data_IF_474222653588
#
_entry.id   IF_474222653588
#
_cell.length_a   1.000
_cell.length_b   1.000
_cell.length_c   1.000
_cell.angle_alpha   90.00
_cell.angle_beta   90.00
_cell.angle_gamma   90.00
#
_symmetry.space_group_name_H-M   'P 1'
#
loop_
_entity.id
_entity.type
_entity.pdbx_description
1 polymer ?
#
# COMPACT_ATOMS: atom_id res chain seq x y z
N UNK A 1 5.59 11.55 -11.22
CA UNK A 1 4.88 10.57 -12.07
C UNK A 1 4.54 9.71 -11.46
N UNK A 2 3.16 8.94 -12.21
CA UNK A 2 2.61 7.62 -11.47
C UNK A 2 2.83 6.35 -12.36
N UNK A 3 3.09 5.59 -11.56
CA UNK A 3 3.61 4.19 -12.02
C UNK A 3 2.99 3.19 -11.20
N UNK A 4 2.56 1.76 -12.06
CA UNK A 4 1.35 1.30 -11.99
C UNK A 4 1.86 -0.28 -12.85
N UNK A 5 1.57 -1.28 -11.64
CA UNK A 5 1.25 -2.75 -12.52
C UNK A 5 0.23 -3.14 -12.82
N UNK A 6 -0.14 -3.73 -13.77
CA UNK A 6 -1.34 -4.37 -14.46
C UNK A 6 -0.50 -5.54 -15.31
N UNK A 7 -1.51 -6.05 -15.94
CA UNK A 7 -1.91 -7.42 -16.81
C UNK A 7 -2.74 -6.99 -18.10
N UNK A 8 -2.66 -6.69 -19.14
CA UNK A 8 -3.11 -6.77 -20.53
C UNK A 8 -3.33 -8.32 -21.31
N UNK A 9 -3.56 -8.43 -22.43
CA UNK A 9 -3.87 -9.64 -23.19
C UNK A 9 -2.63 -10.25 -23.30
N UNK A 10 -1.58 -9.24 -23.33
CA UNK A 10 -0.01 -10.17 -23.75
C UNK A 10 0.26 -10.26 -22.25
N UNK A 11 0.26 -10.11 -21.29
CA UNK A 11 0.52 -10.47 -20.47
C UNK A 11 0.87 -9.94 -18.78
N UNK A 12 1.62 -9.53 -17.77
CA UNK A 12 1.59 -8.85 -17.17
C UNK A 12 2.90 -7.70 -17.56
N UNK A 13 2.73 -6.47 -17.04
CA UNK A 13 3.31 -5.38 -17.44
C UNK A 13 2.99 -4.02 -16.32
N UNK A 14 4.07 -3.18 -16.50
CA UNK A 14 3.92 -2.06 -15.61
C UNK A 14 3.92 -0.59 -16.95
N UNK A 15 3.66 0.14 -16.55
CA UNK A 15 3.60 1.60 -17.59
C UNK A 15 3.33 2.55 -16.36
N UNK A 16 3.66 3.94 -16.81
CA UNK A 16 2.85 5.22 -16.35
C UNK A 16 1.94 5.73 -16.98
N UNK A 17 1.24 5.99 -15.61
CA UNK A 17 -0.62 6.69 -15.68
C UNK A 17 -0.55 7.98 -16.33
N UNK A 18 -1.59 8.42 -17.21
CA UNK A 18 -1.21 9.65 -17.67
C UNK A 18 -3.03 10.13 -17.62
N UNK A 19 -3.42 11.21 -18.04
CA UNK A 19 -4.20 12.00 -18.37
C UNK A 19 -5.07 11.35 -19.59
N UNK A 20 -4.30 10.83 -20.41
CA UNK A 20 -4.64 9.68 -21.57
C UNK A 20 -4.62 8.91 -22.01
N UNK A 21 -4.25 7.61 -20.48
CA UNK A 21 -3.87 6.48 -20.25
C UNK A 21 -2.87 5.82 -20.26
N UNK A 22 -3.04 4.77 -20.02
CA UNK A 22 -1.20 4.24 -19.94
C UNK A 22 -0.66 3.83 -20.67
N UNK A 23 1.14 4.31 -20.69
CA UNK A 23 2.10 4.07 -21.61
C UNK A 23 2.51 2.97 -20.95
N UNK A 24 2.83 1.77 -21.63
CA UNK A 24 3.24 0.51 -21.68
C UNK A 24 4.98 1.00 -21.02
N UNK A 25 5.36 1.27 -20.00
CA UNK A 25 6.96 1.28 -19.89
C UNK A 25 7.76 -0.27 -20.40
N UNK A 26 7.14 -1.25 -19.85
CA UNK A 26 7.47 -2.92 -19.74
C UNK A 26 8.04 -3.37 -21.24
N UNK A 27 6.93 -3.02 -21.85
CA UNK A 27 6.76 -3.03 -23.79
C UNK A 27 8.06 -1.90 -24.37
N UNK A 28 7.99 -0.76 -23.79
CA UNK A 28 8.78 0.72 -24.30
C UNK A 28 10.37 0.39 -24.53
N UNK A 29 10.20 0.12 -22.24
CA UNK A 29 12.17 -0.33 -22.40
C UNK A 29 12.27 -1.63 -22.80
N UNK A 30 11.34 -2.61 -23.45
CA UNK A 30 12.04 -3.70 -23.60
C UNK A 30 12.38 -5.22 -22.67
N UNK A 31 13.31 -5.71 -22.66
CA UNK A 31 13.38 -6.71 -21.78
C UNK A 31 14.48 -5.91 -20.89
N UNK A 32 14.81 -4.82 -20.92
CA UNK A 32 15.77 -4.50 -19.55
C UNK A 32 15.22 -4.30 -18.18
N UNK A 33 13.61 -4.19 -18.25
CA UNK A 33 13.19 -4.59 -16.83
C UNK A 33 11.68 -5.03 -16.86
N UNK A 34 12.20 -6.52 -16.31
CA UNK A 34 11.12 -7.00 -15.73
C UNK A 34 9.74 -6.88 -15.59
N UNK A 35 9.88 -6.19 -14.82
CA UNK A 35 8.39 -5.67 -13.89
C UNK A 35 9.09 -4.17 -13.03
N UNK A 36 8.42 -3.20 -12.25
CA UNK A 36 8.43 -1.95 -11.65
C UNK A 36 9.59 -2.03 -10.65
N UNK A 37 9.76 -3.22 -9.72
CA UNK A 37 10.68 -3.67 -9.34
C UNK A 37 11.78 -3.58 -9.94
N UNK A 38 12.34 -4.03 -10.54
CA UNK A 38 13.58 -4.28 -11.07
C UNK A 38 14.11 -3.11 -11.63
N UNK A 39 12.97 -2.16 -12.38
CA UNK A 39 12.89 -0.49 -12.84
C UNK A 39 13.42 -0.09 -11.67
N UNK A 40 13.36 -0.12 -10.27
CA UNK A 40 13.58 0.73 -9.00
C UNK A 40 14.83 -0.43 -8.96
N UNK A 41 15.25 -1.50 -8.51
CA UNK A 41 16.50 -2.37 -8.69
C UNK A 41 17.70 -1.37 -9.04
N UNK A 42 17.27 -0.91 -10.53
CA UNK A 42 18.33 -0.83 -12.06
C UNK A 42 18.43 1.14 -11.86
N UNK A 43 17.59 1.58 -10.75
CA UNK A 43 17.42 3.17 -10.94
C UNK A 43 17.18 3.63 -12.27
N UNK A 44 16.08 2.50 -12.28
CA UNK A 44 15.53 3.07 -14.01
C UNK A 44 14.00 4.29 -14.25
N UNK A 45 14.17 5.06 -13.32
CA UNK A 45 13.13 5.96 -13.20
C UNK A 45 13.12 6.81 -14.20
N UNK A 46 14.52 7.53 -14.22
CA UNK A 46 14.66 8.45 -15.11
C UNK A 46 14.35 8.22 -17.05
N UNK A 47 14.65 6.69 -17.32
CA UNK A 47 14.21 6.08 -18.46
C UNK A 47 13.08 6.32 -18.41
N UNK A 48 12.37 6.25 -17.84
CA UNK A 48 10.63 5.35 -17.41
C UNK A 48 10.03 6.83 -17.53
N UNK A 49 10.52 8.33 -17.21
CA UNK A 49 9.90 9.40 -17.53
C UNK A 49 10.39 9.56 -18.85
N UNK A 50 11.21 9.26 -19.43
CA UNK A 50 11.46 9.82 -20.70
C UNK A 50 9.99 9.31 -21.45
N UNK A 51 10.31 8.08 -21.59
CA UNK A 51 9.35 7.33 -22.10
C UNK A 51 7.84 7.14 -21.81
N UNK A 52 7.46 7.82 -20.64
CA UNK A 52 6.33 8.18 -19.92
C UNK A 52 5.47 9.43 -20.92
N UNK A 53 6.61 10.46 -22.00
CA UNK A 53 6.20 11.62 -22.51
C UNK A 53 5.37 10.81 -23.56
N UNK A 54 5.39 9.98 -24.49
CA UNK A 54 4.57 9.33 -25.73
C UNK A 54 2.98 8.74 -25.29
N UNK A 55 2.46 9.23 -25.97
CA UNK A 55 1.04 8.41 -26.70
C UNK A 55 0.76 7.24 -25.69
N UNK A 56 -0.65 7.27 -24.68
CA UNK A 56 -1.12 5.89 -24.15
C UNK A 56 -1.20 5.07 -25.10
N UNK A 57 -0.48 3.72 -24.78
CA UNK A 57 -1.00 2.31 -25.49
C UNK A 57 -2.11 1.67 -24.95
N UNK A 58 -2.75 2.09 -23.82
CA UNK A 58 -4.15 0.97 -23.45
C UNK A 58 -4.57 2.23 -22.60
N UNK A 59 -5.98 2.09 -22.70
CA UNK A 59 -6.96 2.72 -21.49
C UNK A 59 -7.48 1.92 -20.50
N UNK A 60 -7.71 2.57 -19.03
CA UNK A 60 -7.97 1.74 -17.80
C UNK A 60 -8.77 0.31 -18.27
N UNK A 61 -10.14 0.74 -18.62
CA UNK A 61 -10.76 -0.53 -19.03
C UNK A 61 -10.55 -1.72 -20.06
N UNK A 62 -8.87 -1.21 -20.44
CA UNK A 62 -8.29 -2.79 -21.08
C UNK A 62 -7.64 -3.34 -20.62
N UNK A 63 -7.53 -2.42 -19.05
CA UNK A 63 -6.33 -3.84 -17.93
C UNK A 63 -6.79 -4.47 -16.97
N UNK A 64 -6.29 -4.95 -16.44
CA UNK A 64 -6.14 -5.20 -15.24
C UNK A 64 -5.49 -5.22 -14.19
N UNK A 65 -5.98 -4.31 -13.09
CA UNK A 65 -4.85 -3.71 -12.21
C UNK A 65 -4.05 -4.89 -11.55
N UNK A 66 -2.84 -4.81 -11.00
CA UNK A 66 -1.69 -5.67 -10.29
C UNK A 66 -1.63 -5.18 -9.06
N UNK A 67 -1.21 -5.33 -7.97
CA UNK A 67 -0.40 -4.78 -6.79
C UNK A 67 0.42 -4.37 -7.41
N UNK A 68 0.81 -3.02 -6.57
CA UNK A 68 1.57 -1.98 -7.61
C UNK A 68 2.96 -2.95 -7.49
N UNK A 69 3.41 -3.70 -6.17
CA UNK A 69 4.75 -4.27 -6.89
C UNK A 69 4.18 -6.00 -6.60
N UNK A 70 3.77 -6.25 -7.19
CA UNK A 70 3.57 -7.70 -7.46
C UNK A 70 4.23 -8.55 -6.25
N UNK A 71 4.94 -8.79 -6.50
CA UNK A 71 6.72 -9.38 -5.75
C UNK A 71 7.67 -8.67 -5.04
N UNK A 72 7.19 -8.30 -3.87
CA UNK A 72 7.82 -7.38 -3.15
C UNK A 72 9.20 -8.03 -2.40
N UNK A 73 9.86 -7.55 -2.00
CA UNK A 73 11.00 -8.61 -0.84
C UNK A 73 10.28 -9.17 0.21
N UNK A 74 9.89 -8.00 0.55
CA UNK A 74 8.88 -7.75 2.67
C UNK A 74 8.01 -6.64 2.01
N UNK A 75 6.95 -6.81 2.85
CA UNK A 75 6.06 -5.70 2.84
C UNK A 75 6.22 -5.65 4.48
N UNK A 76 6.82 -4.71 5.10
CA UNK A 76 6.59 -4.74 6.58
C UNK A 76 5.28 -3.72 7.16
N UNK A 77 4.47 -4.03 7.57
CA UNK A 77 3.59 -3.29 8.21
C UNK A 77 3.21 -2.34 9.91
N UNK A 78 2.92 -1.45 10.01
CA UNK A 78 3.34 -1.17 11.51
C UNK A 78 1.87 -1.14 11.84
N UNK A 79 1.51 -1.39 13.42
CA UNK A 79 0.56 -1.23 13.87
C UNK A 79 0.61 -0.22 14.84
N UNK A 80 -0.82 0.17 14.93
CA UNK A 80 -1.18 1.01 16.21
C UNK A 80 -0.22 2.23 16.40
N UNK A 81 0.02 2.60 15.20
CA UNK A 81 1.07 3.56 14.74
C UNK A 81 0.20 5.31 14.89
N UNK A 82 -1.03 5.40 15.04
CA UNK A 82 -1.78 6.70 15.08
C UNK A 82 -2.29 6.23 16.35
N UNK A 83 -2.69 7.88 17.23
CA UNK A 83 -2.72 7.66 18.65
C UNK A 83 -4.04 7.31 18.68
N UNK A 84 -5.08 8.22 18.34
CA UNK A 84 -6.42 7.46 18.10
C UNK A 84 -6.54 6.11 17.93
N UNK A 85 -6.46 5.17 16.84
CA UNK A 85 -6.46 4.14 16.53
C UNK A 85 -5.82 3.26 18.30
N UNK A 86 -4.82 3.75 18.28
CA UNK A 86 -4.28 3.16 19.59
C UNK A 86 -5.37 3.30 20.99
N UNK A 87 -6.01 4.23 21.42
CA UNK A 87 -6.68 4.47 22.09
C UNK A 87 -7.80 3.50 21.75
N UNK A 88 -8.52 3.46 21.05
CA UNK A 88 -9.78 2.64 20.80
C UNK A 88 -9.63 1.16 20.57
N UNK A 89 -8.41 0.92 20.61
CA UNK A 89 -7.60 -0.45 20.65
C UNK A 89 -7.62 -1.40 21.89
N UNK A 90 -7.52 0.28 23.15
CA UNK A 90 -6.86 -0.43 24.63
C UNK A 90 -5.32 -0.75 24.29
N UNK A 91 -4.77 -0.65 23.37
CA UNK A 91 -3.42 -0.85 23.20
C UNK A 91 -2.35 0.11 24.52
N UNK A 92 -1.18 -0.27 25.22
CA UNK A 92 -0.08 0.79 25.98
C UNK A 92 0.88 1.56 24.54
N UNK A 93 1.01 2.62 24.70
CA UNK A 93 2.18 3.37 24.00
C UNK A 93 3.23 2.31 24.21
N UNK A 94 3.91 2.07 22.85
CA UNK A 94 5.35 1.48 22.70
C UNK A 94 6.29 2.49 22.50
N UNK A 95 7.56 2.72 22.67
CA UNK A 95 8.16 3.58 22.40
C UNK A 95 9.19 3.09 20.45
N UNK A 96 8.98 1.56 20.32
CA UNK A 96 8.96 1.02 18.97
C UNK A 96 7.95 0.69 18.46
N UNK A 97 7.99 0.60 17.08
CA UNK A 97 7.27 0.28 16.35
C UNK A 97 6.68 -1.63 16.69
N UNK A 98 5.42 -1.45 16.88
CA UNK A 98 4.93 -2.83 16.81
C UNK A 98 5.05 -3.44 15.10
N UNK A 99 5.76 -4.34 14.73
CA UNK A 99 5.73 -4.48 12.97
C UNK A 99 4.78 -5.72 12.94
N UNK A 100 4.65 -6.26 11.66
CA UNK A 100 4.56 -7.55 11.11
C UNK A 100 4.29 -7.35 9.70
N UNK A 101 4.59 -8.68 9.53
CA UNK A 101 4.67 -8.95 7.79
C UNK A 101 3.39 -8.89 6.79
N UNK A 102 3.26 -8.79 5.56
CA UNK A 102 2.61 -9.14 4.61
C UNK A 102 2.44 -9.91 3.78
N UNK A 103 2.23 -11.10 2.75
CA UNK A 103 2.35 -11.73 2.14
C UNK A 103 2.02 -11.48 0.41
N UNK A 104 2.84 -11.66 -0.62
CA UNK A 104 2.35 -11.11 -1.81
C UNK A 104 1.11 -11.28 -2.07
N UNK A 105 0.69 -13.10 -1.84
CA UNK A 105 -0.59 -13.18 -1.96
C UNK A 105 -2.05 -13.09 -1.24
N UNK A 106 -1.10 -12.16 -0.76
CA UNK A 106 -2.04 -10.96 0.31
C UNK A 106 -2.78 -10.32 -0.06
N UNK A 107 -2.23 -9.51 -1.33
CA UNK A 107 -2.53 -8.56 -2.21
C UNK A 107 -3.18 -8.85 -3.35
N UNK A 108 -4.41 -7.42 -3.60
CA UNK A 108 -4.80 -7.43 -4.77
C UNK A 108 -4.75 -5.84 -5.00
N UNK A 109 -5.05 -5.35 -6.52
CA UNK A 109 -4.56 -4.21 -7.35
C UNK A 109 -5.75 -3.76 -6.99
N UNK A 110 -5.69 -2.31 -7.93
CA UNK A 110 -6.94 -1.47 -7.62
C UNK A 110 -7.87 -2.12 -8.08
N UNK A 111 -8.95 -2.09 -8.33
CA UNK A 111 -10.52 -2.96 -8.98
C UNK A 111 -10.87 -3.99 -9.20
N UNK A 112 -9.73 -5.10 -8.41
CA UNK A 112 -9.55 -6.58 -7.83
C UNK A 112 -10.38 -6.61 -6.89
N UNK A 113 -11.32 -7.82 -6.74
CA UNK A 113 -12.09 -8.09 -5.59
C UNK A 113 -11.23 -8.13 -4.53
N UNK A 114 -11.27 -7.75 -3.31
CA UNK A 114 -11.21 -8.32 -1.54
C UNK A 114 -11.37 -9.29 -1.43
N UNK A 115 -11.11 -10.23 -1.31
CA UNK A 115 -11.81 -11.83 -1.02
C UNK A 115 -12.07 -11.63 0.63
N UNK A 116 -13.19 -11.79 1.24
CA UNK A 116 -13.53 -12.37 2.37
C UNK A 116 -13.86 -13.59 2.66
N UNK A 117 -12.83 -14.16 3.44
CA UNK A 117 -12.99 -15.63 3.33
C UNK A 117 -13.62 -16.03 3.89
N UNK A 118 -13.79 -17.32 3.93
CA UNK A 118 -15.56 -18.44 4.05
C UNK A 118 -15.46 -18.82 5.99
N UNK A 119 -13.52 -18.24 6.26
CA UNK A 119 -13.41 -18.68 7.65
C UNK A 119 -14.15 -17.88 8.44
N UNK A 120 -14.32 -16.52 8.20
CA UNK A 120 -14.34 -15.79 9.14
C UNK A 120 -15.21 -14.41 8.07
N UNK A 121 -16.18 -13.88 9.15
CA UNK A 121 -17.06 -12.60 8.67
C UNK A 121 -16.24 -11.16 9.22
N UNK A 122 -15.42 -11.48 9.94
CA UNK A 122 -14.57 -10.53 10.82
C UNK A 122 -13.64 -9.44 9.93
N UNK A 123 -13.85 -9.46 8.67
CA UNK A 123 -12.82 -8.67 7.62
C UNK A 123 -13.03 -7.34 7.80
N UNK A 124 -12.25 -6.33 8.26
CA UNK A 124 -11.87 -5.10 8.42
C UNK A 124 -11.03 -4.48 7.51
N UNK A 125 -11.67 -3.19 7.52
CA UNK A 125 -11.10 -2.40 6.54
C UNK A 125 -9.49 -1.51 7.54
N UNK A 126 -8.58 -0.95 6.79
CA UNK A 126 -7.60 -0.13 7.23
C UNK A 126 -6.97 0.85 6.56
N UNK A 127 -6.98 1.69 6.36
CA UNK A 127 -6.27 2.78 5.25
C UNK A 127 -5.01 3.26 5.55
N UNK A 128 -4.33 2.50 4.82
CA UNK A 128 -2.69 3.34 5.23
C UNK A 128 -2.36 4.07 3.80
N UNK A 129 -0.79 4.24 4.02
CA UNK A 129 0.14 5.10 3.18
C UNK A 129 1.12 3.91 3.09
N UNK A 130 1.40 3.52 1.58
CA UNK A 130 2.45 2.42 1.61
C UNK A 130 3.42 3.40 1.15
N UNK A 131 4.60 3.30 1.72
CA UNK A 131 6.19 3.80 1.16
C UNK A 131 7.17 2.78 0.42
N UNK A 132 6.87 2.69 -0.84
CA UNK A 132 7.98 1.95 -1.71
C UNK A 132 9.23 2.56 -1.40
N UNK A 133 10.22 1.50 -1.22
CA UNK A 133 11.49 1.51 -1.30
C UNK A 133 12.06 1.78 -2.52
N UNK A 134 13.20 2.73 -2.91
CA UNK A 134 13.76 2.48 -4.20
C UNK A 134 15.61 2.24 -4.31
N UNK A 135 15.97 2.65 -3.20
CA UNK A 135 17.15 2.92 -2.91
C UNK A 135 17.53 1.86 -1.36
N UNK A 136 18.39 0.99 -1.91
CA UNK A 136 18.89 -0.26 -0.55
C UNK A 136 19.50 0.59 0.37
N UNK A 137 19.25 -0.22 1.91
CA UNK A 137 19.95 0.66 2.54
C UNK A 137 20.12 0.15 3.88
N UNK A 138 21.13 -0.25 4.99
CA UNK A 138 20.93 -0.75 6.50
C UNK A 138 21.50 0.37 7.67
N UNK A 139 20.79 0.21 8.67
CA UNK A 139 21.20 1.78 9.33
C UNK A 139 20.53 2.86 8.47
N UNK A 140 19.80 3.07 7.88
CA UNK A 140 19.55 4.09 7.18
C UNK A 140 19.27 5.63 8.78
N UNK A 141 19.80 6.50 8.61
CA UNK A 141 19.60 7.77 9.47
C UNK A 141 17.81 8.38 9.01
N UNK A 142 17.91 8.72 10.12
CA UNK A 142 16.33 9.68 9.87
C UNK A 142 16.57 11.00 9.06
N UNK A 143 17.80 11.15 8.96
CA UNK A 143 18.01 12.39 7.97
C UNK A 143 18.06 11.69 6.71
N UNK A 144 18.65 10.82 6.14
CA UNK A 144 18.82 10.39 4.87
C UNK A 144 17.96 9.38 4.70
N UNK A 145 16.75 9.38 5.30
CA UNK A 145 15.65 8.15 4.75
C UNK A 145 14.73 8.85 3.43
N UNK A 146 14.14 10.11 3.72
CA UNK A 146 13.78 10.26 2.27
C UNK A 146 14.29 9.97 1.08
N UNK A 147 16.11 9.72 0.99
CA UNK A 147 16.73 9.39 -0.26
C UNK A 147 16.39 8.02 -0.49
N UNK A 148 15.84 7.35 0.04
CA UNK A 148 15.72 5.71 -0.15
C UNK A 148 14.17 5.40 -0.64
N UNK A 149 13.08 6.43 -0.60
CA UNK A 149 11.38 6.05 -0.88
C UNK A 149 11.70 6.77 -2.71
N UNK A 150 11.13 5.77 -3.29
CA UNK A 150 11.25 5.77 -5.03
C UNK A 150 9.67 6.56 -4.53
N UNK A 151 8.51 6.44 -3.99
CA UNK A 151 7.25 6.85 -3.75
C UNK A 151 6.23 6.22 -2.87
N UNK A 152 4.72 6.56 -2.96
CA UNK A 152 4.34 6.50 -1.88
C UNK A 152 2.66 6.39 -2.81
N UNK A 153 1.80 5.30 -1.94
CA UNK A 153 0.67 4.91 -2.44
C UNK A 153 -0.28 4.33 -1.92
N UNK A 154 -1.48 4.37 -1.77
CA UNK A 154 -2.82 3.84 -1.04
C UNK A 154 -2.55 2.34 -0.81
N UNK A 155 -2.94 2.10 0.55
CA UNK A 155 -3.13 0.85 1.18
C UNK A 155 -4.36 0.26 1.88
N UNK A 156 -4.65 -0.94 1.63
CA UNK A 156 -5.64 -1.10 2.41
C UNK A 156 -5.62 -2.17 3.15
N UNK A 157 -5.15 -2.16 4.72
CA UNK A 157 -4.36 -2.84 5.43
C UNK A 157 -5.78 -4.06 5.89
N UNK A 158 -6.68 -4.89 4.78
CA UNK A 158 -7.55 -5.77 4.95
C UNK A 158 -7.38 -6.72 6.16
N UNK A 159 -7.59 -6.55 7.11
CA UNK A 159 -7.72 -7.69 8.64
C UNK A 159 -9.24 -8.81 8.93
N UNK A 160 -8.65 -9.94 9.05
CA UNK A 160 -9.50 -11.00 9.38
C UNK A 160 -9.10 -10.43 11.35
N UNK A 161 -10.14 -9.93 12.03
CA UNK A 161 -10.00 -9.70 13.40
C UNK A 161 -10.13 -11.03 14.07
N UNK A 162 -10.75 -11.56 14.22
CA UNK A 162 -11.01 -13.01 15.07
C UNK A 162 -9.91 -14.23 14.86
N UNK A 163 -9.44 -13.82 13.57
CA UNK A 163 -7.79 -14.77 13.33
C UNK A 163 -6.96 -13.90 14.01
N UNK A 164 -6.85 -12.74 13.45
CA UNK A 164 -5.97 -12.03 14.03
C UNK A 164 -5.36 -11.59 15.73
N UNK A 165 -6.48 -12.28 16.66
CA UNK A 165 -6.50 -12.24 18.18
C UNK A 165 -6.44 -13.61 18.50
N UNK A 166 -6.28 -14.64 17.71
CA UNK A 166 -6.04 -16.03 17.61
C UNK A 166 -4.58 -16.28 18.96
N UNK A 167 -3.97 -15.80 18.82
CA UNK A 167 -2.40 -15.48 19.58
C UNK A 167 -1.92 -13.91 19.52
N UNK A 168 -0.72 -13.84 20.34
CA UNK A 168 -0.11 -12.74 20.23
C UNK A 168 0.17 -12.30 18.91
N UNK A 169 0.84 -12.78 17.56
CA UNK A 169 1.18 -13.09 16.53
C UNK A 169 0.24 -12.87 15.10
N UNK A 170 0.23 -11.83 14.65
CA UNK A 170 -1.46 -10.93 14.32
C UNK A 170 -1.41 -11.88 12.50
N UNK A 171 -0.21 -12.90 12.34
CA UNK A 171 0.35 -13.29 10.90
C UNK A 171 -0.96 -13.47 10.29
N UNK A 172 -1.85 -14.65 11.08
CA UNK A 172 -3.01 -15.13 10.54
C UNK A 172 -4.12 -14.19 9.99
N UNK A 173 -4.21 -13.43 11.34
CA UNK A 173 -5.40 -12.58 10.77
C UNK A 173 -4.91 -11.60 9.03
N UNK A 174 -3.66 -11.38 8.80
CA UNK A 174 -2.80 -10.11 7.86
C UNK A 174 -2.70 -11.22 6.69
N UNK A 175 -2.70 -12.17 6.56
CA UNK A 175 -2.08 -12.99 5.64
C UNK A 175 -3.45 -13.95 4.59
N UNK A 176 -4.68 -14.02 4.80
CA UNK A 176 -5.47 -14.15 3.85
C UNK A 176 -5.42 -14.11 2.55
N UNK A 177 -5.82 -14.56 1.61
CA UNK A 177 -5.19 -14.53 0.02
C UNK A 177 -6.21 -13.31 -0.56
N UNK A 178 -5.63 -12.53 -1.15
CA UNK A 178 -6.19 -11.65 -1.68
C UNK A 178 -7.48 -10.61 -0.66
N UNK A 179 -7.13 -10.24 0.50
CA UNK A 179 -7.30 -9.45 1.45
C UNK A 179 -7.30 -8.03 1.88
N UNK A 180 -5.68 -7.59 1.23
CA UNK A 180 -5.32 -6.37 1.36
C UNK A 180 -4.91 -5.63 -0.33
N UNK A 181 -5.61 -4.22 -0.14
CA UNK A 181 -5.51 -4.01 -1.41
C UNK A 181 -3.90 -2.91 -1.34
N UNK A 182 -3.21 -3.15 -2.88
CA UNK A 182 -2.39 -2.15 -2.97
C UNK A 182 -2.31 -1.54 -4.15
N UNK A 183 -2.38 -0.30 -4.40
CA UNK A 183 -2.20 0.43 -5.58
C UNK A 183 -3.07 2.16 -5.35
N UNK A 184 -3.70 2.44 -6.49
CA UNK A 184 -3.94 2.18 -7.49
C UNK A 184 -2.44 2.38 -8.61
N UNK A 185 -1.86 3.38 -7.89
CA UNK A 185 -0.57 3.33 -8.58
C UNK A 185 0.30 4.03 -7.85
N UNK A 186 1.74 4.04 -7.44
CA UNK A 186 3.03 4.33 -7.01
C UNK A 186 2.72 6.17 -8.07
N UNK A 187 2.83 7.19 -6.11
CA UNK A 187 3.26 8.92 -7.04
C UNK A 187 5.11 8.07 -6.44
N UNK A 188 5.57 9.01 -7.43
CA UNK A 188 6.92 9.29 -7.16
C UNK A 188 7.74 10.00 -6.50
N UNK A 189 8.40 9.97 -5.24
CA UNK A 189 8.88 10.76 -4.49
C UNK A 189 9.85 12.19 -4.80
N UNK A 190 9.66 12.26 -6.01
CA UNK A 190 9.96 14.28 -6.84
C UNK A 190 8.68 14.75 -6.64
N UNK A 191 7.57 14.10 -6.87
CA UNK A 191 6.17 14.55 -6.38
C UNK A 191 4.91 14.82 -5.63
N UNK A 192 5.95 14.27 -4.46
CA UNK A 192 5.38 14.62 -3.18
C UNK A 192 7.17 14.52 -2.17
N UNK A 193 7.36 16.05 -1.99
CA UNK A 193 8.58 16.56 -1.23
C UNK A 193 8.39 15.92 0.25
N UNK A 194 10.07 15.90 0.50
CA UNK A 194 9.68 15.38 1.86
C UNK A 194 9.17 16.67 3.04
N UNK A 195 8.18 15.29 3.54
CA UNK A 195 7.55 16.05 5.08
C UNK A 195 6.54 16.81 4.51
N UNK A 196 5.75 16.20 3.28
CA UNK A 196 4.49 16.49 2.63
C UNK A 196 3.65 16.18 3.80
N UNK A 197 2.47 17.37 4.17
CA UNK A 197 1.44 16.88 4.80
C UNK A 197 0.57 15.92 4.29
N UNK A 198 0.13 14.46 4.01
CA UNK A 198 -0.75 14.12 3.70
C UNK A 198 -1.93 13.46 4.45
N UNK A 199 -3.54 14.25 3.53
CA UNK A 199 -4.13 13.25 4.15
C UNK A 199 -4.79 11.91 3.84
N UNK A 200 -5.55 11.09 4.97
CA UNK A 200 -5.78 9.90 4.26
C UNK A 200 -7.30 9.68 5.17
N UNK A 201 -7.80 8.49 3.97
CA UNK A 201 -9.39 8.29 4.31
C UNK A 201 -9.74 7.01 4.12
N UNK A 202 -10.62 6.66 4.49
CA UNK A 202 -11.13 5.56 4.03
C UNK A 202 -12.66 5.21 4.28
N UNK A 203 -13.18 4.68 3.04
CA UNK A 203 -14.92 4.66 3.06
C UNK A 203 -15.57 3.85 3.00
N UNK A 204 -16.62 3.38 3.63
CA UNK A 204 -16.97 2.10 2.94
C UNK A 204 -18.71 2.24 2.40
N UNK A 205 -18.67 2.09 1.46
CA UNK A 205 -19.89 2.27 0.64
C UNK A 205 -20.24 3.36 0.34
N UNK A 206 -19.11 4.57 0.41
CA UNK A 206 -19.15 6.03 0.24
C UNK A 206 -19.26 6.98 1.67
N UNK A 207 -19.48 6.14 2.94
CA UNK A 207 -19.57 6.56 3.71
C UNK A 207 -17.80 6.47 4.33
N UNK A 208 -18.06 7.60 5.24
CA UNK A 208 -16.18 8.06 5.77
C UNK A 208 -16.53 7.69 6.87
N UNK A 209 -15.44 6.40 7.08
CA UNK A 209 -15.14 5.58 8.32
C UNK A 209 -13.62 5.91 8.84
N UNK A 210 -13.41 6.24 8.14
CA UNK A 210 -11.32 6.61 8.92
C UNK A 210 -11.48 8.43 7.92
N UNK A 211 -10.38 9.26 8.98
CA UNK A 211 -10.03 10.18 8.23
C UNK A 211 -8.92 10.63 9.46
N UNK A 212 -7.47 10.53 8.43
CA UNK A 212 -6.09 11.41 9.36
C UNK A 212 -5.28 11.94 9.06
N UNK A 213 -4.22 12.80 9.17
CA UNK A 213 -3.18 13.14 8.27
C UNK A 213 -1.70 12.52 9.01
N UNK A 214 -1.01 12.50 8.10
CA UNK A 214 0.59 12.16 8.45
C UNK A 214 1.08 12.84 9.90
N UNK A 215 0.77 13.86 10.48
CA UNK A 215 1.39 14.61 11.38
C UNK A 215 0.87 13.88 12.78
N UNK A 216 -0.53 12.76 12.63
CA UNK A 216 -1.20 12.41 13.93
C UNK A 216 -0.46 10.99 13.89
N UNK A 217 -0.09 10.50 12.99
CA UNK A 217 1.67 9.29 13.65
C UNK A 217 2.42 9.41 14.37
N UNK A 218 2.11 8.32 15.38
CA UNK A 218 3.05 8.32 16.50
C UNK A 218 4.97 8.39 16.46
N UNK A 219 4.82 7.41 15.22
CA UNK A 219 6.21 7.46 14.79
C UNK A 219 6.06 7.45 13.16
N UNK A 220 6.83 8.77 12.71
CA UNK A 220 6.74 9.06 11.29
C UNK A 220 7.83 8.72 10.65
N UNK A 221 7.22 8.51 9.22
CA UNK A 221 7.79 7.41 8.09
C UNK A 221 9.61 7.82 8.39
N UNK A 222 10.52 8.32 8.60
CA UNK A 222 11.97 8.84 8.57
C UNK A 222 12.03 7.53 10.00
N UNK A 223 11.45 7.85 10.95
CA UNK A 223 11.60 6.93 12.19
C UNK A 223 11.23 5.29 12.04
N UNK A 224 10.54 5.08 11.26
CA UNK A 224 9.89 3.57 10.59
C UNK A 224 11.15 3.35 9.90
N UNK A 225 11.89 3.98 8.61
CA UNK A 225 12.97 3.44 8.19
C UNK A 225 14.04 3.41 8.95
N UNK A 226 14.50 4.01 9.69
CA UNK A 226 15.39 3.96 10.35
C UNK A 226 15.60 2.82 11.43
N UNK A 227 14.19 2.78 11.93
CA UNK A 227 14.21 1.47 12.82
C UNK A 227 13.99 0.07 11.97
N UNK A 228 13.43 -0.11 10.56
CA UNK A 228 13.39 -1.54 10.32
C UNK A 228 14.56 -1.13 9.78
N UNK A 229 15.50 -0.97 9.00
CA UNK A 229 16.82 -0.57 8.40
C UNK A 229 17.92 -0.88 9.46
N UNK A 230 17.50 -0.88 10.85
CA UNK A 230 18.67 -1.78 12.17
C UNK A 230 18.73 -2.78 12.13
N UNK A 231 17.35 -3.55 11.99
CA UNK A 231 17.64 -4.94 12.00
C UNK A 231 17.60 -6.10 10.53
N UNK A 232 17.35 -5.18 9.66
CA UNK A 232 17.04 -6.11 8.02
C UNK A 232 17.57 -4.54 7.13
N UNK A 233 17.82 -4.93 5.86
CA UNK A 233 18.35 -4.09 4.53
C UNK A 233 17.10 -4.15 3.91
N UNK A 234 16.71 -2.59 3.85
CA UNK A 234 15.61 -2.26 3.16
C UNK A 234 16.27 -2.68 1.42
N UNK A 235 15.76 -3.29 0.71
CA UNK A 235 16.02 -3.16 -1.09
C UNK A 235 14.94 -2.32 -1.98
N UNK A 236 15.32 -2.07 -3.20
CA UNK A 236 14.37 -1.32 -3.94
C UNK A 236 12.93 -2.63 -4.15
N UNK A 237 11.55 -2.00 -4.34
CA UNK A 237 10.44 -2.71 -4.70
C UNK A 237 10.29 -3.61 -2.91
N UNK A 238 11.03 -3.04 -1.73
CA UNK A 238 10.16 -3.68 -0.62
C UNK A 238 9.04 -2.39 -0.14
N UNK A 239 8.67 -2.86 1.47
CA UNK A 239 7.28 -1.66 0.90
C UNK A 239 7.15 -1.38 2.43
N UNK A 240 7.22 -0.34 3.13
CA UNK A 240 6.70 -0.15 4.58
C UNK A 240 4.92 0.45 4.37
N UNK A 241 4.31 -0.20 4.94
CA UNK A 241 2.85 0.09 5.02
C UNK A 241 2.94 0.95 6.83
N UNK A 242 1.92 2.20 6.76
CA UNK A 242 2.80 3.01 7.82
C UNK A 242 1.84 3.28 8.94
N UNK A 243 0.75 2.67 8.70
CA UNK A 243 -0.47 1.92 10.16
C UNK A 243 -1.45 2.99 9.82
N UNK A 244 -2.57 2.79 10.34
CA UNK A 244 -3.75 2.63 10.21
C UNK A 244 -4.53 4.20 11.22
N UNK A 245 -5.36 5.21 11.03
CA UNK A 245 -5.59 5.97 11.80
C UNK A 245 -7.31 5.26 12.57
N UNK A 246 -7.64 5.68 13.66
CA UNK A 246 -8.90 5.62 13.98
C UNK A 246 -9.92 5.26 13.56
N UNK A 247 -10.92 4.75 13.92
CA UNK A 247 -12.12 4.49 13.22
C UNK A 247 -12.33 3.13 12.20
N UNK A 248 -11.33 2.14 13.15
CA UNK A 248 -12.08 0.92 12.16
C UNK A 248 -12.84 -0.08 12.49
N UNK A 249 -13.31 -0.98 11.79
CA UNK A 249 -14.41 -1.55 12.14
C UNK A 249 -14.78 -2.43 13.42
N UNK A 250 -13.93 -3.09 14.30
CA UNK A 250 -13.75 -3.74 15.16
C UNK A 250 -14.10 -2.52 16.52
N UNK A 251 -13.84 -1.18 16.16
CA UNK A 251 -13.76 -0.51 17.16
C UNK A 251 -15.15 0.49 17.46
N UNK A 252 -16.22 0.35 16.00
CA UNK A 252 -17.18 0.62 16.61
C UNK A 252 -18.41 0.08 17.14
N UNK A 253 -19.40 0.61 17.67
CA UNK A 253 -20.40 0.01 18.52
C UNK A 253 -21.64 0.44 18.05
N UNK A 254 -22.28 -0.78 17.06
CA UNK A 254 -21.74 -2.17 16.94
C UNK A 254 -20.51 -2.24 16.14
N UNK A 255 -19.66 -3.45 16.23
CA UNK A 255 -18.43 -3.32 14.97
C UNK A 255 -19.50 -3.68 13.47
N UNK A 256 -18.56 -3.17 13.05
CA UNK A 256 -18.86 -3.49 11.72
C UNK A 256 -18.07 -3.73 10.61
N UNK A 257 -18.32 -4.77 10.00
CA UNK A 257 -17.18 -5.17 9.11
C UNK A 257 -17.71 -5.10 7.47
N UNK A 258 -16.62 -5.42 6.29
CA UNK A 258 -16.89 -5.68 5.09
C UNK A 258 -17.86 -6.75 4.79
N UNK A 259 -18.58 -6.75 3.56
CA UNK A 259 -19.53 -7.55 3.37
C UNK A 259 -19.59 -7.62 2.09
N UNK A 260 -19.90 -9.22 1.50
CA UNK A 260 -19.75 -9.49 0.24
C UNK A 260 -21.10 -8.64 -0.74
N UNK A 261 -20.36 -7.44 -1.29
CA UNK A 261 -20.67 -6.69 -2.11
C UNK A 261 -20.01 -5.33 -1.70
N UNK A 262 -19.79 -5.20 -0.82
CA UNK A 262 -18.98 -4.07 0.17
C UNK A 262 -18.09 -3.33 -1.29
N UNK A 263 -18.36 -1.69 -1.22
CA UNK A 263 -17.12 -0.74 -1.95
C UNK A 263 -15.84 -0.28 -0.51
N UNK A 264 -14.87 -0.52 -0.68
CA UNK A 264 -13.86 -0.28 0.06
C UNK A 264 -12.60 0.91 -0.78
N UNK A 265 -13.31 1.77 -0.23
CA UNK A 265 -11.81 2.97 -1.25
C UNK A 265 -11.03 3.63 0.08
N UNK A 266 -10.03 3.66 -0.35
CA UNK A 266 -8.34 4.39 0.64
C UNK A 266 -8.12 5.56 -0.26
N UNK A 267 -8.73 6.55 0.26
CA UNK A 267 -7.75 8.17 -0.54
C UNK A 267 -7.00 8.78 0.37
N UNK A 268 -5.79 9.11 -0.21
CA UNK A 268 -4.78 9.83 0.02
C UNK A 268 -4.39 10.92 -0.96
N UNK A 269 -4.59 12.39 -0.24
CA UNK A 269 -3.81 13.12 -0.45
C UNK A 269 -2.73 13.25 -1.72
N UNK A 270 -2.80 14.08 -2.96
CA UNK A 270 -2.15 13.83 -3.85
C UNK A 270 -1.40 12.46 -4.19
N UNK A 271 -1.89 11.41 -3.78
CA UNK A 271 -2.14 10.06 -4.27
C UNK A 271 -2.52 9.49 -5.67
N UNK A 272 -4.12 9.43 -4.65
CA UNK A 272 -5.14 9.25 -5.75
C UNK A 272 -6.07 8.15 -4.99
N UNK A 273 -6.73 7.28 -5.47
CA UNK A 273 -8.20 6.27 -4.35
C UNK A 273 -7.66 4.87 -4.97
N UNK A 274 -7.68 4.19 -4.05
CA UNK A 274 -7.42 2.48 -4.46
C UNK A 274 -9.15 2.34 -4.02
N UNK A 275 -9.84 1.91 -4.74
CA UNK A 275 -11.00 1.42 -4.88
C UNK A 275 -11.32 -0.43 -4.74
N UNK A 276 -11.93 -1.27 -4.14
CA UNK A 276 -11.91 -2.43 -4.23
C UNK A 276 -13.22 -2.92 -3.62
N UNK A 277 -14.05 -3.84 -4.12
CA UNK A 277 -15.55 -4.40 -4.13
C UNK A 277 -15.06 -5.60 -3.52
N UNK A 278 -16.16 -6.14 -2.74
CA UNK A 278 -15.25 -7.48 -1.84
C UNK A 278 -16.03 -8.50 -2.39
N UNK A 279 -15.62 -9.90 -2.38
CA UNK A 279 -16.00 -10.88 -2.53
C UNK A 279 -16.19 -12.09 -1.54
N UNK A 280 -16.83 -13.02 -2.36
CA UNK A 280 -16.49 -14.15 -1.10
C UNK A 280 -15.42 -14.58 -1.78
N UNK A 281 -14.39 -15.44 -1.02
CA UNK A 281 -13.49 -16.30 -1.18
C UNK A 281 -13.28 -17.75 -1.09
#
# INVERSE_FOLDING_TARGET
>A
MRLASFRTAQGASYGAVTSQGIVDLGRRLGNRYSDLRALLERNGLEEARKAAGSSADYKESELTWLPLIPNPGKIVCVGLNYEEHRQETGRDKTEQPALFLRLAESQVGHKQPILRPRESKNLDYEAEIAVVIGRAGRRISQKDSWNHIAGYSCYNDGSVRDWQRHTIQWTAGKNFASTGGFGPWMVTADEIPAGTLLTLSCRLNGERMQHATTEQMILRIPKLIEYISSFTTLAPGDVIVTGTPGGVGAARNPPEFMKVGDVAEVEITGIGVLRNTVKEG
#
